data_IF_912692444612
#
_entry.id   IF_912692444612
#
_cell.length_a   1.000
_cell.length_b   1.000
_cell.length_c   1.000
_cell.angle_alpha   90.00
_cell.angle_beta   90.00
_cell.angle_gamma   90.00
#
_symmetry.space_group_name_H-M   'P 1'
#
loop_
_entity.id
_entity.type
_entity.pdbx_description
1 polymer ?
#
# COMPACT_ATOMS: atom_id res chain seq x y z
N UNK A 1 -11.58 -0.76 3.19
CA UNK A 1 -10.50 -1.62 1.93
C UNK A 1 -9.25 -1.64 2.36
N UNK A 2 -8.69 -3.17 2.10
CA UNK A 2 -7.28 -2.91 2.75
C UNK A 2 -6.15 -3.31 2.15
N UNK A 3 -5.05 -2.32 1.91
CA UNK A 3 -4.31 -2.26 0.90
C UNK A 3 -3.22 -3.76 0.91
N UNK A 4 -3.17 -3.67 2.00
CA UNK A 4 -2.50 -5.24 2.10
C UNK A 4 -2.27 -5.22 3.83
N UNK A 5 -2.07 -6.96 4.55
CA UNK A 5 -2.21 -6.98 5.84
C UNK A 5 -1.13 -7.14 6.38
N UNK A 6 -0.17 -6.21 6.13
CA UNK A 6 0.84 -5.91 7.52
C UNK A 6 0.41 -4.97 8.58
N UNK A 7 0.24 -5.72 9.76
CA UNK A 7 0.27 -5.07 11.48
C UNK A 7 -0.20 -3.44 11.41
N UNK A 8 1.10 -2.70 10.92
CA UNK A 8 0.67 -0.99 10.50
C UNK A 8 0.06 -0.41 9.91
N UNK A 9 -0.82 -1.82 8.92
CA UNK A 9 -2.05 -1.42 8.39
C UNK A 9 -3.44 -1.92 8.51
N UNK A 10 -3.36 -3.04 9.76
CA UNK A 10 -4.54 -4.16 9.92
C UNK A 10 -4.69 -3.16 11.47
N UNK A 11 -3.89 -3.28 12.07
CA UNK A 11 -3.44 -3.11 13.67
C UNK A 11 -5.02 -2.45 14.27
N UNK A 12 -5.19 -2.33 13.46
CA UNK A 12 -7.12 -1.33 14.62
C UNK A 12 -8.05 -1.75 13.89
N UNK A 13 -7.93 -2.86 12.79
CA UNK A 13 -9.20 -3.78 12.14
C UNK A 13 -10.08 -4.34 12.88
N UNK A 14 -9.45 -5.13 14.28
CA UNK A 14 -10.00 -5.64 15.71
C UNK A 14 -9.96 -5.19 16.78
N UNK A 15 -10.68 -5.40 17.80
CA UNK A 15 -10.86 -5.15 19.31
C UNK A 15 -11.28 -5.80 20.17
N UNK A 16 -10.35 -6.85 20.70
CA UNK A 16 -10.82 -7.91 21.47
C UNK A 16 -11.78 -8.93 21.14
N UNK A 17 -11.25 -9.09 19.58
CA UNK A 17 -11.59 -10.33 19.00
C UNK A 17 -12.84 -10.18 18.19
N UNK A 18 -13.34 -8.65 17.98
CA UNK A 18 -14.51 -8.67 17.45
C UNK A 18 -14.15 -7.23 16.44
N UNK A 19 -14.76 -7.28 14.97
CA UNK A 19 -14.04 -5.86 14.08
C UNK A 19 -14.94 -4.51 14.68
N UNK A 20 -13.65 -3.65 14.53
CA UNK A 20 -13.73 -2.60 15.08
C UNK A 20 -14.27 -2.20 14.65
N UNK A 21 -14.82 -1.35 13.58
CA UNK A 21 -15.92 -1.39 12.73
C UNK A 21 -17.01 -2.04 12.63
N UNK A 22 -18.18 -2.32 13.30
CA UNK A 22 -19.16 -3.26 13.47
C UNK A 22 -19.94 -3.15 12.44
N UNK A 23 -20.03 -1.92 11.84
CA UNK A 23 -21.00 -1.63 10.39
C UNK A 23 -20.08 -1.11 8.96
N UNK A 24 -18.89 -1.59 9.35
CA UNK A 24 -17.76 -2.06 7.83
C UNK A 24 -18.12 -3.19 6.87
N UNK A 25 -17.61 -2.86 5.42
CA UNK A 25 -17.04 -3.95 4.97
C UNK A 25 -15.56 -3.77 5.01
N UNK A 26 -14.93 -4.36 5.15
CA UNK A 26 -13.31 -4.82 4.77
C UNK A 26 -13.30 -5.46 3.06
N UNK A 27 -12.69 -4.99 2.94
CA UNK A 27 -12.30 -5.23 1.50
C UNK A 27 -10.96 -5.43 0.82
N UNK A 28 -10.46 -7.08 0.56
CA UNK A 28 -8.97 -7.60 0.49
C UNK A 28 -9.24 -8.18 -1.16
N UNK A 29 -7.55 -8.35 -1.39
CA UNK A 29 -7.54 -9.56 -2.85
C UNK A 29 -7.43 -10.86 -2.20
N UNK A 30 -7.72 -11.69 -3.20
CA UNK A 30 -7.73 -13.16 -2.59
C UNK A 30 -6.14 -13.61 -2.36
N UNK A 31 -5.25 -13.05 -3.06
CA UNK A 31 -3.99 -13.54 -3.18
C UNK A 31 -3.25 -12.61 -1.51
N UNK A 32 -3.85 -11.70 -1.40
CA UNK A 32 -3.03 -11.32 -0.05
C UNK A 32 -3.91 -12.00 1.26
N UNK A 33 -5.40 -12.85 1.18
CA UNK A 33 -5.90 -13.12 2.02
C UNK A 33 -5.46 -14.69 2.18
N UNK A 34 -4.70 -14.90 0.85
CA UNK A 34 -4.42 -16.64 0.49
C UNK A 34 -2.55 -16.81 0.91
N UNK A 35 -2.24 -15.12 1.39
CA UNK A 35 -0.74 -14.99 1.31
C UNK A 35 -0.79 -15.15 3.15
N UNK A 36 -1.50 -14.68 3.59
CA UNK A 36 -1.58 -14.14 5.02
C UNK A 36 -2.37 -15.19 6.06
N UNK A 37 -3.43 -16.46 5.89
CA UNK A 37 -3.70 -17.15 6.04
C UNK A 37 -2.79 -17.74 6.60
N UNK A 38 -3.88 -17.89 8.21
CA UNK A 38 -2.77 -18.91 9.46
C UNK A 38 -1.80 -18.02 9.53
N UNK A 39 -1.16 -16.95 9.64
CA UNK A 39 -0.83 -16.19 10.16
C UNK A 39 -1.06 -15.79 11.01
N UNK A 40 -0.16 -15.38 12.22
CA UNK A 40 -0.39 -14.08 13.15
C UNK A 40 -1.42 -13.16 13.37
N UNK A 41 -0.66 -12.05 12.04
CA UNK A 41 -1.72 -10.87 11.68
C UNK A 41 -2.91 -11.29 11.22
N UNK A 42 -3.34 -12.19 10.38
CA UNK A 42 -4.46 -13.07 9.63
C UNK A 42 -5.60 -13.20 11.19
N UNK A 43 -4.86 -14.27 11.91
CA UNK A 43 -5.52 -14.81 12.84
C UNK A 43 -6.32 -13.44 14.24
N UNK A 44 -5.65 -12.50 14.83
CA UNK A 44 -5.78 -11.31 15.70
C UNK A 44 -6.50 -10.72 14.77
N UNK A 45 -6.00 -10.10 13.14
CA UNK A 45 -6.58 -8.82 12.86
C UNK A 45 -7.95 -9.28 11.90
N UNK A 46 -7.48 -10.10 11.10
CA UNK A 46 -8.41 -10.74 9.99
C UNK A 46 -9.65 -11.89 10.11
N UNK A 47 -9.15 -13.33 10.74
CA UNK A 47 -10.12 -13.99 10.97
C UNK A 47 -11.28 -13.43 11.55
N UNK A 48 -11.46 -12.82 12.96
CA UNK A 48 -12.52 -11.93 13.68
C UNK A 48 -13.42 -11.25 12.54
N UNK A 49 -12.69 -10.91 11.35
CA UNK A 49 -13.49 -9.90 10.51
C UNK A 49 -14.82 -10.86 9.52
N UNK A 50 -13.73 -11.84 8.80
CA UNK A 50 -14.32 -13.06 8.34
C UNK A 50 -15.02 -13.73 8.85
N UNK A 51 -15.21 -13.97 10.34
CA UNK A 51 -15.97 -14.67 11.26
C UNK A 51 -17.14 -14.28 11.36
N UNK A 52 -16.73 -12.46 11.37
CA UNK A 52 -18.29 -11.43 11.92
C UNK A 52 -19.41 -11.60 10.26
N UNK A 53 -18.83 -12.45 8.96
CA UNK A 53 -19.08 -12.03 7.30
C UNK A 53 -18.95 -10.48 7.12
N UNK A 54 -18.14 -9.95 7.52
CA UNK A 54 -17.67 -8.45 7.35
C UNK A 54 -16.73 -8.31 5.96
N UNK A 55 -15.85 -9.53 5.57
CA UNK A 55 -14.96 -9.32 4.67
C UNK A 55 -15.30 -9.87 3.46
N UNK A 56 -14.90 -8.79 2.22
CA UNK A 56 -15.27 -9.21 1.25
C UNK A 56 -13.93 -9.16 0.82
N UNK A 57 -13.93 -10.33 0.03
CA UNK A 57 -13.01 -11.17 -0.96
C UNK A 57 -13.01 -10.00 -2.73
N UNK A 58 -11.72 -9.77 -3.22
CA UNK A 58 -12.46 -9.42 -4.15
C UNK A 58 -11.03 -10.42 -5.19
N UNK A 59 -10.91 -10.12 -6.42
CA UNK A 59 -9.87 -10.40 -7.20
C UNK A 59 -9.42 -9.80 -8.65
N UNK A 60 -8.04 -9.45 -8.46
CA UNK A 60 -7.85 -8.66 -9.91
C UNK A 60 -8.52 -6.98 -9.89
N UNK A 61 -8.29 -6.22 -10.92
CA UNK A 61 -8.72 -4.80 -11.27
C UNK A 61 -10.08 -4.47 -10.91
N UNK A 62 -10.74 -3.99 -9.98
CA UNK A 62 -12.38 -4.12 -10.00
C UNK A 62 -12.71 -2.67 -9.52
N UNK A 63 -13.34 -2.53 -10.07
CA UNK A 63 -14.60 -0.80 -9.63
C UNK A 63 -15.39 -1.74 -8.14
N UNK A 64 -15.24 -0.58 -7.15
CA UNK A 64 -15.76 -1.03 -5.91
C UNK A 64 -16.22 0.57 -5.56
N UNK A 65 -17.63 0.77 -5.62
CA UNK A 65 -18.56 1.98 -5.04
C UNK A 65 -17.76 3.57 -5.67
N UNK A 66 -17.65 3.62 -6.76
CA UNK A 66 -16.93 4.55 -7.58
C UNK A 66 -15.80 4.62 -7.43
N UNK A 67 -14.89 3.62 -6.65
CA UNK A 67 -13.47 3.40 -7.15
C UNK A 67 -13.00 2.57 -7.31
N UNK A 68 -11.73 2.42 -8.23
CA UNK A 68 -11.20 1.35 -8.81
C UNK A 68 -10.04 0.73 -7.38
N UNK A 69 -10.09 -0.65 -7.04
CA UNK A 69 -9.19 -1.09 -6.55
C UNK A 69 -7.99 -2.11 -7.59
N UNK A 70 -6.87 -1.69 -7.67
CA UNK A 70 -6.03 -1.54 -8.86
C UNK A 70 -5.01 -2.55 -8.11
N UNK A 71 -4.57 -4.15 -8.47
CA UNK A 71 -3.33 -4.66 -7.41
C UNK A 71 -2.80 -4.11 -8.18
N UNK A 72 -1.69 -4.24 -7.51
CA UNK A 72 -0.20 -3.57 -7.06
C UNK A 72 0.51 -4.60 -6.01
N UNK A 73 1.00 -5.58 -6.58
CA UNK A 73 1.75 -6.44 -5.70
C UNK A 73 2.89 -6.39 -6.15
N UNK A 74 4.01 -6.90 -4.72
CA UNK A 74 5.62 -7.49 -4.86
C UNK A 74 5.05 -6.87 -3.39
N UNK A 75 5.28 -5.76 -3.00
CA UNK A 75 5.05 -5.63 -1.52
C UNK A 75 4.94 -6.60 -0.72
N UNK A 76 3.37 -7.36 -1.19
CA UNK A 76 2.85 -8.47 -0.48
C UNK A 76 2.35 -9.39 -1.95
N UNK A 77 1.71 -9.96 -1.84
CA UNK A 77 1.27 -10.98 -3.66
C UNK A 77 0.22 -10.41 -3.33
N UNK A 78 -0.37 -10.08 -2.20
CA UNK A 78 -1.85 -9.32 -3.08
C UNK A 78 -2.17 -8.05 -3.01
N UNK A 79 -1.13 -7.22 -2.51
CA UNK A 79 -0.83 -5.75 -2.27
C UNK A 79 -1.91 -5.01 -3.23
N UNK A 80 -2.72 -3.75 -3.04
CA UNK A 80 -3.35 -3.43 -4.22
C UNK A 80 -3.25 -1.52 -4.05
N UNK A 81 -3.66 -0.91 -4.75
CA UNK A 81 -4.26 0.41 -4.34
C UNK A 81 -5.40 1.16 -4.36
N UNK A 82 -5.92 2.04 -4.21
CA UNK A 82 -7.05 2.17 -4.74
C UNK A 82 -7.12 4.02 -5.36
N UNK A 83 -8.02 3.91 -6.43
CA UNK A 83 -7.76 5.23 -7.41
C UNK A 83 -9.41 5.40 -7.10
N UNK A 84 -9.26 6.84 -6.92
CA UNK A 84 -10.53 7.42 -6.74
C UNK A 84 -10.15 9.00 -8.02
N UNK A 85 -11.49 9.74 -8.08
CA UNK A 85 -10.94 11.05 -8.65
C UNK A 85 -9.99 11.84 -8.32
N UNK A 86 -9.77 11.56 -7.31
CA UNK A 86 -9.27 12.59 -6.53
C UNK A 86 -7.65 12.48 -6.28
N UNK A 87 -7.43 11.31 -5.72
CA UNK A 87 -6.10 10.64 -5.79
C UNK A 87 -5.81 9.39 -6.15
N UNK A 88 -4.37 8.96 -5.94
CA UNK A 88 -4.54 7.51 -5.71
C UNK A 88 -3.76 7.21 -4.29
N UNK A 89 -4.60 6.20 -3.51
CA UNK A 89 -4.15 5.97 -2.46
C UNK A 89 -3.14 4.38 -2.61
N UNK A 90 -1.60 4.69 -2.28
CA UNK A 90 -0.85 3.49 -2.98
C UNK A 90 -0.51 2.70 -1.83
N UNK A 91 -0.94 2.52 -0.69
CA UNK A 91 -0.22 1.93 0.63
C UNK A 91 1.31 2.05 0.71
N UNK A 92 2.28 0.63 0.64
CA UNK A 92 3.21 0.72 0.52
C UNK A 92 3.93 0.25 -1.00
N UNK A 93 3.17 0.27 -2.16
CA UNK A 93 3.81 0.49 -3.57
C UNK A 93 4.73 1.55 -3.61
N UNK A 94 4.92 2.29 -2.86
CA UNK A 94 6.10 3.29 -2.48
C UNK A 94 6.02 3.39 -0.71
N UNK A 95 7.41 3.46 -0.20
CA UNK A 95 7.22 3.64 1.09
C UNK A 95 8.73 4.95 1.37
N UNK A 96 9.31 5.55 0.62
CA UNK A 96 10.11 6.18 0.97
C UNK A 96 9.99 6.80 -0.67
N UNK A 97 9.95 8.49 -0.87
CA UNK A 97 9.58 9.51 -1.54
C UNK A 97 11.11 9.30 -2.75
N UNK A 98 12.30 8.95 -2.57
CA UNK A 98 13.00 8.28 -3.35
C UNK A 98 12.48 7.35 -4.44
N UNK A 99 12.14 6.21 -4.14
CA UNK A 99 11.60 5.52 -5.17
C UNK A 99 10.51 6.13 -5.69
N UNK A 100 10.39 7.23 -6.22
CA UNK A 100 9.46 8.00 -6.70
C UNK A 100 10.19 8.63 -8.03
N UNK A 101 11.87 9.04 -7.33
CA UNK A 101 12.94 9.25 -8.07
C UNK A 101 13.44 7.87 -8.45
N UNK A 102 13.66 6.95 -7.87
CA UNK A 102 14.14 6.01 -8.68
C UNK A 102 13.34 4.22 -8.17
N UNK A 103 12.79 4.45 -9.22
CA UNK A 103 11.80 3.17 -9.12
C UNK A 103 12.27 1.85 -8.46
N UNK A 104 13.45 1.32 -9.46
CA UNK A 104 14.55 0.53 -8.95
C UNK A 104 14.48 0.18 -7.30
N UNK A 105 14.51 1.29 -6.84
CA UNK A 105 15.30 1.58 -5.04
C UNK A 105 13.96 0.47 -4.43
N UNK A 106 14.31 -0.79 -4.03
CA UNK A 106 13.71 -1.54 -3.37
C UNK A 106 14.19 -1.79 -1.97
N UNK A 107 13.69 -2.46 -1.01
CA UNK A 107 13.34 -2.62 0.58
C UNK A 107 13.73 -3.82 0.97
N UNK A 108 13.48 -4.19 2.49
CA UNK A 108 13.87 -5.15 2.99
C UNK A 108 11.99 -5.42 2.93
N UNK A 109 11.02 -5.56 2.72
CA UNK A 109 10.01 -5.78 3.54
C UNK A 109 8.81 -6.28 1.99
N UNK A 110 10.32 -5.87 0.48
CA UNK A 110 9.00 -6.47 -0.57
C UNK A 110 9.31 -8.01 -0.60
N UNK A 111 8.37 -8.60 -1.01
CA UNK A 111 8.09 -10.00 -0.84
C UNK A 111 8.87 -10.07 -2.59
N UNK A 112 8.31 -9.56 -3.21
CA UNK A 112 8.77 -9.56 -4.46
C UNK A 112 9.19 -8.49 -5.23
N UNK A 113 10.60 -8.08 -5.24
CA UNK A 113 11.09 -6.92 -5.18
C UNK A 113 11.08 -6.64 -6.45
N UNK A 114 10.89 -7.30 -7.72
CA UNK A 114 11.03 -7.46 -9.25
C UNK A 114 9.36 -7.10 -9.32
N UNK A 115 8.53 -7.92 -9.44
CA UNK A 115 7.39 -7.22 -9.07
C UNK A 115 6.97 -5.78 -8.64
N UNK A 116 7.34 -5.86 -7.61
CA UNK A 116 6.79 -4.70 -6.74
C UNK A 116 7.58 -3.06 -7.52
N UNK A 117 8.86 -3.26 -8.30
CA UNK A 117 9.41 -2.60 -9.02
C UNK A 117 8.41 -2.19 -10.09
N UNK A 118 8.00 -3.08 -10.86
CA UNK A 118 6.93 -3.13 -11.78
C UNK A 118 5.94 -2.54 -11.46
N UNK A 119 4.69 -2.86 -10.73
CA UNK A 119 4.11 -1.76 -9.61
C UNK A 119 4.33 -0.75 -8.88
N UNK A 120 5.42 -0.43 -8.97
CA UNK A 120 5.85 0.94 -8.31
C UNK A 120 5.66 2.05 -9.69
N UNK A 121 6.19 1.24 -11.22
CA UNK A 121 6.19 1.97 -12.23
C UNK A 121 4.90 2.39 -13.06
N UNK A 122 4.35 1.29 -12.82
CA UNK A 122 2.77 1.56 -13.35
C UNK A 122 2.02 2.50 -12.29
N UNK A 123 1.82 2.45 -11.16
CA UNK A 123 1.59 3.01 -10.32
C UNK A 123 1.47 4.55 -10.50
N UNK A 124 3.38 5.08 -10.93
CA UNK A 124 3.94 6.42 -11.24
C UNK A 124 3.22 6.86 -12.38
N UNK A 125 3.36 6.09 -13.28
CA UNK A 125 2.99 6.23 -14.89
C UNK A 125 1.49 6.37 -14.94
N UNK A 126 0.57 5.99 -13.97
CA UNK A 126 -1.24 6.05 -13.88
C UNK A 126 -1.15 7.33 -13.22
N UNK A 127 -0.83 8.10 -12.37
CA UNK A 127 -0.43 9.80 -11.62
C UNK A 127 -0.21 10.59 -12.68
N UNK A 128 1.36 10.18 -13.42
CA UNK A 128 1.44 11.30 -14.19
C UNK A 128 0.30 11.17 -15.08
N UNK A 129 -0.14 10.14 -16.27
CA UNK A 129 -0.99 10.28 -17.15
C UNK A 129 -2.18 11.21 -16.69
N UNK A 130 -2.61 11.06 -15.48
CA UNK A 130 -4.20 11.19 -15.03
C UNK A 130 -3.67 12.41 -14.41
N UNK A 131 -3.04 13.07 -13.92
CA UNK A 131 -2.66 14.48 -13.10
C UNK A 131 -3.31 14.02 -11.74
N UNK A 132 -3.81 12.85 -11.20
CA UNK A 132 -4.35 12.41 -9.80
C UNK A 132 -2.61 12.71 -8.79
N UNK A 133 -2.60 13.01 -7.97
CA UNK A 133 -1.51 13.08 -6.39
C UNK A 133 -1.69 11.55 -6.23
N UNK A 134 -0.43 11.00 -5.69
CA UNK A 134 -0.28 9.74 -5.07
C UNK A 134 -0.02 9.82 -3.34
N UNK A 135 -1.21 9.14 -2.61
CA UNK A 135 -1.14 9.12 -1.12
C UNK A 135 -0.33 8.10 -0.77
N UNK A 136 0.72 7.80 -0.55
CA UNK A 136 1.41 6.81 0.18
C UNK A 136 1.39 6.67 1.51
N UNK A 137 1.34 5.45 2.44
CA UNK A 137 0.71 5.57 3.70
C UNK A 137 1.53 5.44 4.87
N UNK A 138 3.22 5.77 3.83
CA UNK A 138 4.26 5.88 5.52
C UNK A 138 5.01 7.27 4.77
N UNK A 139 5.42 7.74 5.71
CA UNK A 139 5.52 9.41 6.34
C UNK A 139 6.03 10.02 4.92
N UNK A 140 5.73 11.05 4.23
CA UNK A 140 5.19 11.93 3.38
C UNK A 140 4.27 12.88 2.77
N UNK A 141 4.63 14.14 2.97
CA UNK A 141 3.70 14.66 1.83
C UNK A 141 3.19 14.08 0.46
N UNK A 142 1.99 14.38 -0.13
CA UNK A 142 1.82 13.50 -0.64
C UNK A 142 1.99 13.66 -2.30
N UNK A 143 2.84 12.77 -2.93
CA UNK A 143 3.77 13.32 -4.07
C UNK A 143 2.71 13.53 -5.25
N UNK A 144 2.91 15.44 -5.70
CA UNK A 144 1.96 15.65 -6.79
C UNK A 144 3.02 15.77 -7.89
N UNK A 145 2.43 16.27 -9.29
CA UNK A 145 2.64 16.47 -10.38
C UNK A 145 3.51 17.16 -10.60
N UNK A 146 3.87 18.13 -9.58
CA UNK A 146 5.46 18.86 -9.22
C UNK A 146 6.07 18.87 -8.74
N UNK A 147 6.00 16.87 -8.00
CA UNK A 147 7.31 16.85 -7.35
C UNK A 147 8.36 16.92 -8.04
N UNK A 148 9.47 17.31 -7.73
CA UNK A 148 10.45 17.62 -8.88
C UNK A 148 11.73 16.60 -7.53
N UNK A 149 12.55 15.97 -8.54
CA UNK A 149 13.44 15.63 -7.58
C UNK A 149 13.70 16.55 -6.53
N UNK A 150 14.25 16.57 -5.38
CA UNK A 150 15.43 17.49 -5.13
C UNK A 150 16.43 17.57 -5.79
N UNK A 151 16.80 18.52 -6.23
CA UNK A 151 18.31 18.85 -6.85
C UNK A 151 19.34 17.85 -6.14
N UNK A 152 20.05 17.09 -6.89
CA UNK A 152 21.22 16.44 -6.55
C UNK A 152 21.82 17.93 -5.47
N UNK A 153 22.18 17.12 -4.33
CA UNK A 153 22.93 18.65 -3.26
C UNK A 153 24.52 18.74 -4.35
N UNK A 154 24.26 19.73 -5.00
CA UNK A 154 25.60 19.97 -5.54
C UNK A 154 27.12 20.48 -4.56
N UNK A 155 26.62 20.18 -3.42
CA UNK A 155 27.65 20.11 -2.28
C UNK A 155 27.80 18.99 -1.27
N UNK A 156 28.51 18.33 -1.01
CA UNK A 156 28.65 17.45 0.01
C UNK A 156 28.61 17.08 1.39
N UNK A 157 27.85 18.24 1.86
CA UNK A 157 27.49 18.40 3.35
C UNK A 157 26.02 17.93 4.04
N UNK A 158 25.63 17.34 3.87
CA UNK A 158 23.97 16.95 4.71
C UNK A 158 24.21 15.44 4.67
N UNK A 159 25.11 14.49 4.85
CA UNK A 159 24.88 12.95 4.76
C UNK A 159 24.17 13.18 6.12
N UNK A 160 22.46 12.67 6.27
CA UNK A 160 21.57 11.77 7.43
C UNK A 160 22.53 11.30 8.04
N UNK A 161 22.79 11.75 9.44
CA UNK A 161 23.66 10.69 10.34
C UNK A 161 22.96 9.37 10.41
N UNK A 162 23.54 8.41 10.18
CA UNK A 162 22.70 7.13 10.35
C UNK A 162 22.34 7.01 12.26
N UNK A 163 21.02 6.72 12.19
CA UNK A 163 20.14 6.19 13.18
C UNK A 163 21.11 4.56 13.35
N UNK A 164 21.68 4.80 14.80
CA UNK A 164 22.22 3.44 15.64
C UNK A 164 21.01 2.81 15.74
N UNK A 165 20.72 1.82 15.54
CA UNK A 165 19.73 0.50 15.60
C UNK A 165 19.68 0.31 17.37
#
# INVERSE_FOLDING_TARGET
>A
VLTHVHLDHVGWSTEEARPRFVNAEYVVQADELAHVRGGATYERMIRPIEEAGQLRVVDGDVGFRGMRLLPTPGHTPGHQSVVTERALLGGDVLVHPAQARWPELTYVYERDPAQAITSRREVLALAAATGIPIAAAHPHPALDAEARALATPTTGEAVCPPYRL
#
